data_IF_724697525416
#
_entry.id   IF_724697525416
#
_cell.length_a   1.000
_cell.length_b   1.000
_cell.length_c   1.000
_cell.angle_alpha   90.00
_cell.angle_beta   90.00
_cell.angle_gamma   90.00
#
_symmetry.space_group_name_H-M   'P 1'
#
loop_
_entity.id
_entity.type
_entity.pdbx_description
1 polymer ?
#
# COMPACT_ATOMS: atom_id res chain seq x y z
N UNK A 1 19.17 -10.26 10.04
CA UNK A 1 18.09 -9.47 10.18
C UNK A 1 17.15 -10.08 11.02
N UNK A 2 16.29 -9.99 11.76
CA UNK A 2 15.43 -10.50 12.52
C UNK A 2 13.50 -9.85 11.74
N UNK A 3 12.82 -11.41 11.84
CA UNK A 3 11.57 -10.85 11.64
C UNK A 3 10.79 -10.05 12.82
N UNK A 4 10.27 -8.90 12.79
CA UNK A 4 9.32 -8.81 13.84
C UNK A 4 7.57 -8.99 13.38
N UNK A 5 7.37 -10.21 12.45
CA UNK A 5 5.81 -10.56 11.95
C UNK A 5 5.46 -11.11 13.61
N UNK A 6 4.29 -11.31 13.54
CA UNK A 6 4.05 -11.72 14.77
C UNK A 6 2.23 -12.62 14.49
N UNK A 7 1.71 -13.29 14.24
CA UNK A 7 0.50 -14.34 13.70
C UNK A 7 -0.95 -13.44 14.38
N UNK A 8 -0.52 -13.58 16.01
CA UNK A 8 -1.65 -12.60 17.09
C UNK A 8 -1.92 -11.48 16.89
N UNK A 9 -1.04 -10.56 16.25
CA UNK A 9 -0.91 -8.91 15.95
C UNK A 9 -1.50 -9.58 14.60
N UNK A 10 -0.97 -10.11 13.37
CA UNK A 10 -1.98 -9.88 12.18
C UNK A 10 -3.05 -10.38 12.46
N UNK A 11 -3.68 -11.45 12.79
CA UNK A 11 -5.12 -11.38 13.24
C UNK A 11 -5.53 -10.76 13.56
N UNK A 12 -5.57 -9.66 14.71
CA UNK A 12 -6.22 -8.13 14.96
C UNK A 12 -6.68 -7.73 13.51
N UNK A 13 -5.90 -7.40 12.30
CA UNK A 13 -6.20 -7.10 11.16
C UNK A 13 -7.17 -7.61 10.30
N UNK A 14 -8.21 -8.83 10.76
CA UNK A 14 -9.36 -9.48 10.27
C UNK A 14 -8.44 -10.02 8.48
N UNK A 15 -8.79 -9.77 7.82
CA UNK A 15 -9.25 -10.61 6.56
C UNK A 15 -8.67 -9.52 5.50
N UNK A 16 -8.89 -7.74 5.77
CA UNK A 16 -8.89 -7.01 4.84
C UNK A 16 -7.15 -6.55 4.56
N UNK A 17 -6.91 -6.77 3.56
CA UNK A 17 -5.54 -6.81 2.66
C UNK A 17 -5.09 -5.46 2.96
N UNK A 18 -5.52 -4.63 2.56
CA UNK A 18 -5.45 -3.13 2.96
C UNK A 18 -5.00 -2.85 4.32
N UNK A 19 -5.66 -3.60 5.45
CA UNK A 19 -5.39 -3.69 7.13
C UNK A 19 -4.00 -4.59 7.63
N UNK A 20 -3.98 -5.77 6.60
CA UNK A 20 -2.77 -6.28 6.93
C UNK A 20 -1.56 -5.49 6.29
N UNK A 21 -2.16 -4.63 5.23
CA UNK A 21 -0.69 -4.13 4.86
C UNK A 21 -0.26 -2.66 5.55
N UNK A 22 -1.36 -1.77 6.09
CA UNK A 22 -0.99 -0.69 7.08
C UNK A 22 -0.11 -1.86 8.31
N UNK A 23 -0.49 -2.98 8.75
CA UNK A 23 0.33 -3.75 9.78
C UNK A 23 1.94 -4.27 9.39
N UNK A 24 2.16 -4.37 8.13
CA UNK A 24 3.31 -4.77 7.41
C UNK A 24 4.26 -3.15 7.16
N UNK A 25 3.24 -2.52 6.82
CA UNK A 25 4.24 -1.46 6.92
C UNK A 25 4.38 -0.59 8.14
N UNK A 26 3.98 -0.71 8.80
CA UNK A 26 4.72 -0.40 10.34
C UNK A 26 5.80 -1.20 11.03
N UNK A 27 5.49 -2.66 10.82
CA UNK A 27 6.56 -3.26 11.06
C UNK A 27 7.92 -2.83 10.20
N UNK A 28 7.42 -2.22 9.06
CA UNK A 28 9.43 -1.92 8.03
C UNK A 28 9.39 -0.26 8.70
N UNK A 29 8.18 0.42 8.61
CA UNK A 29 8.91 1.98 9.63
C UNK A 29 9.29 1.86 10.86
N UNK A 30 8.99 1.19 12.00
CA UNK A 30 9.29 0.53 12.92
C UNK A 30 11.11 0.67 13.35
N UNK A 31 11.70 0.36 12.48
CA UNK A 31 13.25 -0.44 11.97
C UNK A 31 13.34 0.77 11.41
N UNK A 32 14.33 1.62 12.04
CA UNK A 32 15.05 2.94 11.59
C UNK A 32 16.24 1.79 10.11
N UNK A 33 16.59 1.09 10.39
CA UNK A 33 17.45 0.06 9.57
C UNK A 33 17.21 -0.08 8.42
N UNK A 34 15.74 -0.22 8.29
CA UNK A 34 14.96 -0.31 6.73
C UNK A 34 14.64 1.19 6.38
N UNK A 35 14.09 1.79 6.96
CA UNK A 35 12.78 2.90 6.23
C UNK A 35 13.36 3.99 6.93
N UNK A 36 14.19 5.34 6.69
CA UNK A 36 14.50 6.59 7.40
C UNK A 36 13.37 7.27 7.33
N UNK A 37 13.10 8.46 8.01
CA UNK A 37 11.43 8.85 7.84
C UNK A 37 11.50 9.59 6.72
N UNK A 38 9.72 9.29 6.69
CA UNK A 38 9.18 9.70 5.33
C UNK A 38 9.24 8.97 4.04
N UNK A 39 10.67 8.07 4.07
CA UNK A 39 11.01 7.27 3.06
C UNK A 39 10.11 5.66 2.95
N UNK A 40 10.65 5.21 2.66
CA UNK A 40 10.00 3.57 1.91
C UNK A 40 8.26 3.68 1.28
N UNK A 41 8.14 2.37 0.07
CA UNK A 41 6.93 2.51 -0.29
C UNK A 41 6.16 1.09 -0.14
N UNK A 42 5.21 0.68 0.35
CA UNK A 42 4.09 -0.23 0.45
C UNK A 42 3.31 -0.40 -0.47
N UNK A 43 2.86 -1.31 -1.27
CA UNK A 43 1.27 -1.46 -1.57
C UNK A 43 0.55 -3.03 -1.50
N UNK A 44 -0.35 -2.99 -2.17
CA UNK A 44 -1.08 -4.05 -1.83
C UNK A 44 -1.98 -4.14 -3.19
N UNK A 45 -2.46 -5.13 -3.86
CA UNK A 45 -3.15 -5.09 -5.24
C UNK A 45 -4.90 -6.09 -4.34
N UNK A 46 -5.75 -5.29 -4.53
CA UNK A 46 -7.12 -5.51 -4.13
C UNK A 46 -8.02 -5.27 -5.10
N UNK A 47 -8.84 -6.67 -5.83
CA UNK A 47 -9.94 -6.69 -6.12
C UNK A 47 -11.61 -5.84 -5.19
N UNK A 48 -12.39 -5.23 -6.01
CA UNK A 48 -13.38 -4.42 -5.44
C UNK A 48 -14.41 -4.27 -6.32
N UNK A 49 -15.37 -3.79 -6.13
CA UNK A 49 -16.48 -3.04 -7.02
C UNK A 49 -16.15 -1.60 -6.98
N UNK A 50 -16.27 -1.18 -8.15
CA UNK A 50 -15.95 0.72 -8.09
C UNK A 50 -17.77 0.94 -7.74
N UNK A 51 -17.87 2.21 -7.76
CA UNK A 51 -19.42 3.38 -7.49
C UNK A 51 -20.27 2.89 -8.37
N UNK A 52 -19.89 2.37 -9.37
CA UNK A 52 -20.88 1.58 -10.35
C UNK A 52 -20.99 0.33 -10.33
N UNK A 53 -20.23 -0.31 -9.09
CA UNK A 53 -20.58 -2.27 -9.19
C UNK A 53 -19.67 -2.66 -10.08
N UNK A 54 -18.77 -2.09 -10.53
CA UNK A 54 -17.72 -2.78 -11.83
C UNK A 54 -16.80 -3.42 -10.89
N UNK A 55 -16.80 -4.86 -10.98
CA UNK A 55 -15.58 -5.51 -10.38
C UNK A 55 -14.34 -4.72 -11.01
N UNK A 56 -13.29 -4.44 -10.36
CA UNK A 56 -11.68 -3.81 -10.65
C UNK A 56 -10.69 -4.32 -9.93
N UNK A 57 -9.52 -4.08 -10.43
CA UNK A 57 -8.36 -4.66 -9.89
C UNK A 57 -7.33 -2.82 -9.17
N UNK A 58 -7.25 -2.83 -8.03
CA UNK A 58 -6.59 -1.31 -7.66
C UNK A 58 -5.25 -1.85 -7.19
N UNK A 59 -4.06 -0.99 -7.49
CA UNK A 59 -3.09 -1.31 -6.65
C UNK A 59 -3.06 0.08 -5.34
N UNK A 60 -3.41 -0.03 -4.37
CA UNK A 60 -2.98 0.75 -3.00
C UNK A 60 -1.63 0.96 -2.76
N UNK A 61 -1.22 2.39 -3.27
CA UNK A 61 -0.10 2.39 -3.04
C UNK A 61 0.92 3.35 -1.46
N UNK A 62 1.01 3.13 -0.30
CA UNK A 62 1.68 4.47 -0.06
C UNK A 62 1.18 6.04 -0.35
N UNK A 63 0.49 6.79 -0.13
CA UNK A 63 0.31 8.42 -0.67
C UNK A 63 1.76 9.18 0.03
N UNK A 64 1.88 10.36 -0.86
CA UNK A 64 3.22 10.91 -0.38
C UNK A 64 2.88 12.33 0.98
N UNK A 65 3.92 12.41 1.83
CA UNK A 65 4.16 12.42 2.66
C UNK A 65 3.41 11.67 4.62
N UNK A 66 3.17 10.33 4.11
CA UNK A 66 2.51 9.46 4.63
C UNK A 66 3.92 8.70 5.70
N UNK A 67 3.89 8.68 6.77
CA UNK A 67 5.54 7.69 7.46
C UNK A 67 4.51 6.55 7.63
N UNK A 68 5.44 5.51 7.35
CA UNK A 68 5.20 4.01 7.29
C UNK A 68 5.09 3.45 8.52
N UNK A 69 5.43 4.07 9.84
CA UNK A 69 5.90 3.64 11.25
C UNK A 69 4.52 4.19 12.06
N UNK A 70 3.40 4.92 11.28
CA UNK A 70 2.10 5.49 11.30
C UNK A 70 1.10 5.40 10.58
N UNK A 71 0.93 5.07 9.29
CA UNK A 71 0.67 5.16 8.62
C UNK A 71 -0.74 3.90 8.48
N UNK A 72 -2.35 4.77 7.91
CA UNK A 72 -3.31 3.85 8.38
C UNK A 72 -3.76 3.68 7.20
N UNK A 73 -5.21 2.84 7.04
CA UNK A 73 -5.80 2.31 5.47
C UNK A 73 -6.21 4.16 4.59
N UNK A 74 -5.90 4.67 4.90
CA UNK A 74 -6.73 6.41 4.45
C UNK A 74 -5.54 6.95 3.48
N UNK A 75 -4.24 6.68 3.76
CA UNK A 75 -3.22 6.86 3.74
C UNK A 75 -2.32 6.57 2.11
N UNK A 76 -3.45 5.19 1.65
CA UNK A 76 -2.69 4.21 0.76
C UNK A 76 -3.93 5.06 -0.47
N UNK A 77 -3.08 5.64 -1.53
CA UNK A 77 -4.00 5.86 -2.92
C UNK A 77 -4.58 4.53 -3.75
N UNK A 78 -5.21 4.52 -3.91
CA UNK A 78 -5.97 3.41 -4.81
C UNK A 78 -6.02 3.45 -6.70
N UNK A 79 -4.89 3.40 -7.41
CA UNK A 79 -4.83 3.41 -8.51
C UNK A 79 -5.17 2.69 -9.07
N UNK A 80 -6.11 2.84 -10.02
CA UNK A 80 -6.86 1.73 -10.97
C UNK A 80 -5.98 0.68 -11.67
N UNK A 81 -5.70 -0.57 -11.88
CA UNK A 81 -4.50 -1.22 -12.49
C UNK A 81 -4.14 -0.97 -14.11
N UNK A 82 -5.46 -0.96 -14.38
CA UNK A 82 -5.68 -1.19 -15.87
C UNK A 82 -4.87 0.04 -16.58
N UNK A 83 -5.30 1.05 -15.79
CA UNK A 83 -4.90 2.07 -16.21
C UNK A 83 -2.70 2.60 -15.87
N UNK A 84 -2.65 1.79 -14.54
CA UNK A 84 -1.28 1.73 -14.25
C UNK A 84 -0.84 1.03 -15.81
N UNK A 85 -1.29 -0.20 -16.03
CA UNK A 85 -0.54 -1.13 -17.06
C UNK A 85 -0.83 -0.45 -18.24
N UNK A 86 -2.09 0.28 -18.69
CA UNK A 86 -1.48 1.23 -20.14
C UNK A 86 -0.64 2.35 -20.00
N UNK A 87 -0.41 3.24 -19.13
CA UNK A 87 0.68 4.20 -18.84
C UNK A 87 2.19 3.23 -18.57
N UNK A 88 2.04 1.92 -18.22
CA UNK A 88 3.59 1.13 -18.38
C UNK A 88 4.11 0.83 -19.85
N UNK A 89 3.51 1.57 -20.53
CA UNK A 89 4.03 0.63 -21.78
C UNK A 89 4.40 1.81 -22.86
N UNK A 90 4.20 3.24 -22.02
CA UNK A 90 4.29 4.57 -23.12
C UNK A 90 5.51 5.51 -22.75
N UNK A 91 6.36 5.71 -23.89
CA UNK A 91 7.72 5.98 -23.99
C UNK A 91 7.62 7.00 -23.20
N UNK A 92 6.63 8.11 -22.27
CA UNK A 92 6.99 9.23 -21.64
C UNK A 92 5.13 9.50 -20.99
N UNK A 93 5.71 9.63 -20.08
CA UNK A 93 4.55 10.42 -19.19
C UNK A 93 4.60 11.45 -18.27
N UNK A 94 4.08 12.76 -19.22
CA UNK A 94 4.56 13.87 -18.68
C UNK A 94 4.01 14.07 -16.92
N UNK A 95 4.28 15.48 -16.19
CA UNK A 95 3.94 15.72 -14.73
C UNK A 95 3.61 16.66 -15.19
N UNK A 96 3.43 17.61 -16.13
CA UNK A 96 2.65 18.66 -16.90
C UNK A 96 1.61 18.41 -17.26
#
# INVERSE_FOLDING_TARGET
MKSLWNDNDAKKYGKSLLAKRVYTSRLLGANPDLVLHGGGNTSVKIKKKDFFGISKEYLYVKGSGCDLATINEDDFSACDMQDLLSMSVMDDLSDT
#
